data_IF_459559983618
#
_entry.id   IF_459559983618
#
_cell.length_a   1.000
_cell.length_b   1.000
_cell.length_c   1.000
_cell.angle_alpha   90.00
_cell.angle_beta   90.00
_cell.angle_gamma   90.00
#
_symmetry.space_group_name_H-M   'P 1'
#
loop_
_entity.id
_entity.type
_entity.pdbx_description
1 polymer ?
#
# COMPACT_ATOMS: atom_id res chain seq x y z
N UNK A 1 32.00 -12.78 -21.12
CA UNK A 1 32.02 -12.10 -22.58
C UNK A 1 30.59 -12.33 -22.44
N UNK A 2 30.03 -11.30 -22.85
CA UNK A 2 28.60 -11.10 -23.14
C UNK A 2 28.14 -10.42 -24.33
N UNK A 3 27.73 -11.27 -25.56
CA UNK A 3 27.97 -10.32 -26.56
C UNK A 3 26.99 -8.90 -27.14
N UNK A 4 27.82 -8.21 -26.96
CA UNK A 4 26.77 -6.67 -27.76
C UNK A 4 27.07 -6.77 -28.99
N UNK A 5 25.58 -6.97 -29.63
CA UNK A 5 25.34 -7.01 -31.26
C UNK A 5 23.78 -6.31 -31.36
N UNK A 6 23.67 -5.35 -31.39
CA UNK A 6 23.09 -3.68 -31.99
C UNK A 6 21.34 -4.24 -32.49
N UNK A 7 21.06 -3.45 -31.95
CA UNK A 7 19.45 -3.07 -32.86
C UNK A 7 19.43 -1.77 -33.25
N UNK A 8 20.16 -1.80 -34.86
CA UNK A 8 19.96 -0.27 -34.92
C UNK A 8 18.85 0.29 -35.47
N UNK A 9 18.21 1.39 -34.75
CA UNK A 9 17.12 1.77 -34.86
C UNK A 9 17.14 3.52 -34.40
N UNK A 10 17.41 4.95 -34.84
CA UNK A 10 17.22 6.01 -34.57
C UNK A 10 16.12 6.10 -34.60
N UNK A 11 15.94 6.74 -33.15
CA UNK A 11 14.54 7.65 -32.59
C UNK A 11 13.75 6.83 -31.54
N UNK A 12 14.10 5.66 -31.06
CA UNK A 12 13.40 5.35 -29.85
C UNK A 12 14.20 5.78 -28.36
N UNK A 13 14.22 6.73 -27.86
CA UNK A 13 14.07 7.00 -26.69
C UNK A 13 15.23 6.44 -25.64
N UNK A 14 16.28 7.29 -25.46
CA UNK A 14 17.11 7.04 -24.12
C UNK A 14 15.85 7.43 -22.89
N UNK A 15 15.64 6.63 -22.48
CA UNK A 15 14.39 6.58 -21.31
C UNK A 15 15.36 6.30 -20.46
N UNK A 16 15.75 7.60 -19.48
CA UNK A 16 16.93 7.53 -18.53
C UNK A 16 16.29 6.26 -17.72
N UNK A 17 17.46 6.18 -16.89
CA UNK A 17 17.17 4.74 -15.93
C UNK A 17 16.46 4.68 -15.07
N UNK A 18 15.93 5.88 -14.40
CA UNK A 18 15.05 6.38 -13.31
C UNK A 18 13.74 6.24 -14.01
N UNK A 19 13.18 6.60 -15.36
CA UNK A 19 12.24 6.23 -16.08
C UNK A 19 11.58 4.89 -15.80
N UNK A 20 12.73 4.10 -16.15
CA UNK A 20 12.65 2.48 -16.01
C UNK A 20 12.31 2.22 -15.09
N UNK A 21 12.55 2.56 -14.32
CA UNK A 21 12.53 1.87 -12.28
C UNK A 21 11.08 1.99 -12.21
N UNK A 22 10.81 3.45 -12.63
CA UNK A 22 9.18 3.73 -12.38
C UNK A 22 8.12 3.13 -12.90
N UNK A 23 8.73 2.72 -14.24
CA UNK A 23 7.41 1.84 -15.10
C UNK A 23 7.72 0.50 -14.24
N UNK A 24 8.54 -0.21 -14.08
CA UNK A 24 8.52 -1.48 -13.57
C UNK A 24 8.09 -1.80 -11.93
N UNK A 25 8.66 -0.90 -11.11
CA UNK A 25 7.71 -0.31 -9.47
C UNK A 25 6.19 -0.52 -10.10
N UNK A 26 5.85 0.10 -11.23
CA UNK A 26 4.40 0.57 -11.33
C UNK A 26 3.46 -0.81 -11.86
N UNK A 27 4.74 -1.55 -12.89
CA UNK A 27 3.85 -3.13 -12.98
C UNK A 27 4.05 -3.68 -11.56
N UNK A 28 5.52 -4.09 -11.13
CA UNK A 28 5.28 -4.68 -10.07
C UNK A 28 4.27 -4.40 -8.86
N UNK A 29 4.02 -3.60 -8.79
CA UNK A 29 2.49 -2.82 -7.59
C UNK A 29 1.65 -3.48 -8.30
N UNK A 30 1.53 -3.08 -9.63
CA UNK A 30 0.09 -3.47 -10.48
C UNK A 30 -0.11 -5.09 -10.00
N UNK A 31 1.24 -5.41 -10.44
CA UNK A 31 0.67 -7.46 -10.33
C UNK A 31 0.45 -7.58 -8.83
N UNK A 32 1.05 -7.42 -7.81
CA UNK A 32 0.94 -7.65 -6.49
C UNK A 32 -0.75 -7.25 -5.88
N UNK A 33 -0.86 -6.23 -6.12
CA UNK A 33 -2.49 -6.06 -6.46
C UNK A 33 -3.79 -6.52 -6.90
N UNK A 34 -3.35 -7.63 -7.84
CA UNK A 34 -3.74 -7.85 -9.04
C UNK A 34 -4.81 -8.82 -8.42
N UNK A 35 -4.99 -9.48 -7.10
CA UNK A 35 -5.52 -10.47 -6.52
C UNK A 35 -6.62 -9.75 -5.60
N UNK A 36 -6.43 -8.51 -5.15
CA UNK A 36 -7.42 -7.77 -4.17
C UNK A 36 -8.67 -7.28 -5.22
N UNK A 37 -9.88 -7.92 -4.97
CA UNK A 37 -10.81 -7.71 -5.76
C UNK A 37 -11.76 -6.40 -5.74
N UNK A 38 -11.89 -5.59 -4.53
CA UNK A 38 -12.04 -4.69 -4.11
C UNK A 38 -10.79 -3.46 -3.40
N UNK A 39 -11.22 -2.07 -3.67
CA UNK A 39 -9.70 -1.62 -3.20
C UNK A 39 -11.34 -0.08 -3.03
N UNK A 40 -10.96 -0.08 -1.45
CA UNK A 40 -12.00 1.02 -0.76
C UNK A 40 -10.95 2.40 -0.59
N UNK A 41 -11.21 3.50 -1.22
CA UNK A 41 -10.57 4.74 -0.69
C UNK A 41 -11.45 5.71 0.51
N UNK A 42 -10.68 5.91 1.05
CA UNK A 42 -11.46 6.66 2.12
C UNK A 42 -10.71 8.13 2.52
N UNK A 43 -11.29 9.18 1.99
CA UNK A 43 -10.67 10.83 2.14
C UNK A 43 -11.34 11.63 2.55
N UNK A 44 -10.71 12.58 2.87
CA UNK A 44 -11.44 14.24 3.09
C UNK A 44 -10.28 15.20 3.09
N UNK A 45 -11.28 16.72 3.05
CA UNK A 45 -10.71 17.56 3.20
C UNK A 45 -10.48 18.39 3.87
N UNK A 46 -10.16 17.76 5.22
CA UNK A 46 -9.98 18.17 6.39
C UNK A 46 -9.80 17.41 7.69
N UNK A 47 -9.42 17.76 8.61
CA UNK A 47 -8.92 17.02 9.68
C UNK A 47 -9.88 17.40 10.51
N UNK A 48 -9.97 15.93 11.32
CA UNK A 48 -11.25 15.93 12.28
C UNK A 48 -12.10 15.10 11.95
N UNK A 49 -12.69 15.21 10.65
CA UNK A 49 -13.83 15.13 10.19
C UNK A 49 -14.04 13.31 10.48
N UNK A 50 -13.85 11.93 11.27
CA UNK A 50 -13.30 11.13 11.46
C UNK A 50 -13.17 9.96 10.08
N UNK A 51 -12.43 10.17 9.13
CA UNK A 51 -11.60 9.84 8.50
C UNK A 51 -11.33 7.95 8.94
N UNK A 52 -10.23 8.12 9.89
CA UNK A 52 -10.14 6.91 10.62
C UNK A 52 -10.93 5.82 11.16
N UNK A 53 -12.20 6.38 11.93
CA UNK A 53 -13.16 6.25 12.23
C UNK A 53 -13.44 5.55 11.75
N UNK A 54 -13.74 5.77 10.21
CA UNK A 54 -14.75 5.62 9.24
C UNK A 54 -14.17 4.15 8.51
N UNK A 55 -12.97 4.77 8.09
CA UNK A 55 -11.75 3.25 7.93
C UNK A 55 -11.82 2.27 8.47
N UNK A 56 -11.76 2.15 9.62
CA UNK A 56 -11.54 1.18 10.81
C UNK A 56 -12.67 0.58 10.82
N UNK A 57 -13.84 0.91 11.24
CA UNK A 57 -14.91 0.25 11.43
C UNK A 57 -15.52 -0.36 10.04
N UNK A 58 -15.17 0.43 8.57
CA UNK A 58 -15.57 -0.47 7.91
C UNK A 58 -14.47 -1.42 7.53
N UNK A 59 -13.47 -1.71 8.27
CA UNK A 59 -12.40 -2.60 7.66
C UNK A 59 -12.85 -4.08 8.33
N UNK A 60 -13.49 -3.43 10.25
CA UNK A 60 -13.70 -4.28 11.19
C UNK A 60 -15.03 -4.75 10.95
N UNK A 61 -15.68 -4.41 10.17
CA UNK A 61 -17.30 -4.48 9.63
C UNK A 61 -17.26 -6.06 8.83
N UNK A 62 -16.12 -5.46 7.28
CA UNK A 62 -15.92 -6.48 6.26
C UNK A 62 -15.22 -7.70 7.31
N UNK A 63 -14.62 -7.36 7.93
CA UNK A 63 -13.52 -8.99 8.55
C UNK A 63 -15.01 -9.69 9.22
N UNK A 64 -15.71 -9.14 9.98
CA UNK A 64 -17.02 -10.09 10.58
C UNK A 64 -17.61 -10.62 9.90
N UNK A 65 -18.01 -9.85 8.41
CA UNK A 65 -19.05 -10.55 7.21
C UNK A 65 -18.31 -11.52 6.82
N UNK A 66 -16.80 -12.03 7.14
CA UNK A 66 -15.77 -13.10 6.48
C UNK A 66 -15.01 -12.78 5.72
N UNK A 67 -14.76 -11.84 5.28
CA UNK A 67 -14.08 -11.28 4.01
C UNK A 67 -12.46 -11.03 4.85
N UNK A 68 -11.53 -11.36 3.95
CA UNK A 68 -9.82 -10.89 3.78
C UNK A 68 -9.83 -10.04 3.74
N UNK A 69 -9.52 -8.65 4.59
CA UNK A 69 -9.63 -7.09 4.96
C UNK A 69 -8.14 -7.07 5.36
N UNK A 70 -7.50 -5.99 4.45
CA UNK A 70 -6.22 -5.59 4.71
C UNK A 70 -6.72 -3.86 5.16
N UNK A 71 -6.21 -3.22 6.08
CA UNK A 71 -6.33 -2.04 6.30
C UNK A 71 -5.09 -1.14 5.93
N UNK A 72 -4.77 -0.41 5.26
CA UNK A 72 -3.72 0.61 4.98
C UNK A 72 -4.12 1.99 5.45
N UNK A 73 -3.33 2.28 6.42
CA UNK A 73 -3.41 3.92 6.71
C UNK A 73 -2.05 4.50 6.03
N UNK A 74 -2.53 5.54 5.04
CA UNK A 74 -1.68 6.54 4.31
C UNK A 74 -1.46 7.72 5.21
N UNK A 75 -1.91 7.74 6.17
CA UNK A 75 -1.95 9.41 6.48
C UNK A 75 -0.53 9.59 7.70
N UNK A 76 0.06 10.13 7.13
CA UNK A 76 1.84 10.07 7.29
C UNK A 76 1.79 11.37 8.91
N UNK A 77 0.94 12.79 8.63
CA UNK A 77 0.77 13.50 9.60
C UNK A 77 -0.35 13.40 11.31
N UNK A 78 -0.95 12.48 10.79
CA UNK A 78 -2.16 11.87 12.48
C UNK A 78 -2.59 10.64 12.87
N UNK A 79 -2.77 10.39 14.30
CA UNK A 79 -2.96 9.24 15.05
C UNK A 79 -3.27 8.38 14.16
N UNK A 80 -2.21 7.49 14.16
CA UNK A 80 -1.86 6.08 13.42
C UNK A 80 -3.56 5.20 13.77
N UNK A 81 -3.38 4.28 12.28
CA UNK A 81 -4.71 3.25 12.76
C UNK A 81 -4.22 2.26 13.82
N UNK A 82 -3.36 2.23 13.86
CA UNK A 82 -2.89 1.14 15.03
C UNK A 82 -3.14 1.89 16.64
N UNK A 83 -2.43 2.79 16.71
CA UNK A 83 -2.84 3.88 17.85
C UNK A 83 -4.45 3.56 17.96
N UNK A 84 -5.16 3.75 16.93
CA UNK A 84 -6.52 3.53 17.39
C UNK A 84 -7.20 2.35 17.46
N UNK A 85 -6.55 1.66 17.18
CA UNK A 85 -6.89 0.46 17.14
C UNK A 85 -6.02 -0.69 18.71
N UNK A 86 -5.25 0.70 19.66
CA UNK A 86 -4.61 0.07 20.53
C UNK A 86 -3.66 -1.39 20.34
N UNK A 87 -3.04 -1.27 19.36
CA UNK A 87 -1.89 -1.73 18.49
C UNK A 87 -0.62 -1.10 19.11
N UNK A 88 0.21 -2.09 20.35
CA UNK A 88 1.16 -1.47 20.87
C UNK A 88 2.34 -2.37 19.55
N UNK A 89 3.34 -1.74 18.84
CA UNK A 89 4.11 -2.35 17.93
C UNK A 89 4.83 -1.06 16.81
N UNK A 90 5.93 -1.05 16.94
CA UNK A 90 6.60 -0.32 15.75
C UNK A 90 6.25 -1.27 14.35
N UNK A 91 6.58 -0.95 13.51
CA UNK A 91 6.25 -1.50 11.84
C UNK A 91 7.77 -2.15 12.25
N UNK A 92 8.38 -3.22 12.09
CA UNK A 92 9.72 -3.79 11.61
C UNK A 92 10.48 -3.14 10.36
N UNK A 93 11.48 -2.54 10.62
CA UNK A 93 11.89 -1.50 9.62
C UNK A 93 12.44 -2.54 8.76
N UNK A 94 13.01 -3.97 9.07
CA UNK A 94 12.96 -5.09 7.68
C UNK A 94 11.90 -5.21 6.77
N UNK A 95 11.89 -4.78 5.29
CA UNK A 95 11.32 -5.24 4.33
C UNK A 95 10.99 -6.94 3.78
N UNK A 96 10.08 -6.89 3.19
CA UNK A 96 8.87 -6.48 3.28
C UNK A 96 8.05 -6.00 4.81
N UNK A 97 7.68 -5.35 5.10
CA UNK A 97 6.33 -4.92 6.60
C UNK A 97 5.95 -5.57 6.87
N UNK A 98 5.48 -6.36 8.27
CA UNK A 98 5.14 -7.00 8.69
C UNK A 98 3.56 -6.09 8.77
N UNK A 99 2.59 -6.73 8.41
CA UNK A 99 1.13 -6.14 9.10
C UNK A 99 0.85 -6.59 10.33
N UNK A 100 0.63 -5.61 11.09
CA UNK A 100 -0.12 -6.46 12.24
C UNK A 100 -1.55 -6.73 12.01
N UNK A 101 -2.07 -7.90 12.95
CA UNK A 101 -3.02 -8.43 13.01
C UNK A 101 -4.14 -8.37 14.16
N UNK A 102 -5.48 -8.02 14.09
CA UNK A 102 -6.34 -7.81 14.99
C UNK A 102 -7.80 -8.26 14.42
N UNK A 103 -8.50 -9.06 15.04
CA UNK A 103 -9.94 -9.60 14.49
C UNK A 103 -9.37 -9.63 13.43
N UNK A 104 -8.89 -10.43 13.11
CA UNK A 104 -9.22 -11.10 11.25
C UNK A 104 -8.32 -9.69 10.45
N UNK A 105 -8.02 -8.74 10.77
CA UNK A 105 -8.08 -7.39 10.27
C UNK A 105 -6.55 -7.48 9.77
N UNK A 106 -5.58 -7.80 9.03
CA UNK A 106 -4.35 -7.01 8.63
C UNK A 106 -3.84 -5.72 8.96
N UNK A 107 -3.27 -4.58 9.67
CA UNK A 107 -3.38 -3.46 9.71
C UNK A 107 -1.85 -2.86 9.10
N UNK A 108 -1.28 -2.09 8.25
CA UNK A 108 -0.45 -1.23 8.15
C UNK A 108 -0.52 0.01 8.16
N UNK A 109 0.23 0.81 8.85
CA UNK A 109 0.35 2.25 8.89
C UNK A 109 1.64 2.87 8.43
N UNK A 110 2.00 3.99 8.26
CA UNK A 110 3.22 4.35 7.86
C UNK A 110 3.83 5.63 8.95
N UNK A 111 2.58 5.96 9.60
CA UNK A 111 3.37 7.11 10.52
C UNK A 111 3.66 6.43 12.09
#
# INVERSE_FOLDING_TARGET
>A
MVDTEQVSGAGTNMMHSSILRVIEDKKNINQKLSNIKHKIGIYSAKGGVGKTTVAVNTAFALSRMGYKVGLIDADIDCPNALMFLGIEGTFSDEYPLKPAEKEGVKVVSTA
#
